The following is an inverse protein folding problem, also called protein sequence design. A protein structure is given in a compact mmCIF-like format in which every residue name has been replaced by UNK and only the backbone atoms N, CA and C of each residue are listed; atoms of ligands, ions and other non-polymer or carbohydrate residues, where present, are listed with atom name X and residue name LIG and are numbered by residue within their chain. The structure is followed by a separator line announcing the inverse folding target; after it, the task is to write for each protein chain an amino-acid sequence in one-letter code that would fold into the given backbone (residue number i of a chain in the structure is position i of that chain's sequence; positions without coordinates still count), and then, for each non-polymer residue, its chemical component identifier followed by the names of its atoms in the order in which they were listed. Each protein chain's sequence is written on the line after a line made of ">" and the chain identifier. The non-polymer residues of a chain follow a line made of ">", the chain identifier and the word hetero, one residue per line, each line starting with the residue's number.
data_IF_560223922040
#
_entry.id   IF_560223922040
#
_cell.length_a   1.000
_cell.length_b   1.000
_cell.length_c   1.000
_cell.angle_alpha   90.00
_cell.angle_beta   90.00
_cell.angle_gamma   90.00
#
_symmetry.space_group_name_H-M   'P 1'
#
loop_
_entity.id
_entity.type
_entity.pdbx_description
1 polymer ?
#
# COMPACT_ATOMS: atom_id res chain seq x y z
N UNK A 1 -3.63 18.38 -4.38
CA UNK A 1 -2.72 17.94 -3.28
C UNK A 1 -2.51 16.50 -3.90
N UNK A 2 -1.46 15.72 -3.50
CA UNK A 2 -1.49 14.17 -3.44
C UNK A 2 -2.32 13.73 -2.50
N UNK A 3 -3.18 12.64 -2.85
CA UNK A 3 -4.23 11.75 -1.99
C UNK A 3 -4.02 10.18 -2.56
N UNK A 4 -3.88 9.10 -1.94
CA UNK A 4 -4.20 8.09 -2.64
C UNK A 4 -5.70 7.56 -2.49
N UNK A 5 -6.52 6.77 -3.35
CA UNK A 5 -8.19 6.40 -3.57
C UNK A 5 -7.96 5.43 -3.22
N UNK A 6 -8.73 4.40 -2.16
CA UNK A 6 -8.49 3.07 -1.86
C UNK A 6 -9.36 2.41 -2.86
N UNK A 7 -8.87 1.70 -3.90
CA UNK A 7 -9.48 0.62 -4.97
C UNK A 7 -10.36 -0.66 -4.16
N UNK A 8 -9.21 -1.46 -3.36
CA UNK A 8 -9.71 -2.68 -3.12
C UNK A 8 -8.97 -2.88 -1.54
N UNK A 9 -9.89 -3.51 -0.92
CA UNK A 9 -9.77 -3.79 0.94
C UNK A 9 -9.42 -5.03 0.36
N UNK A 10 -9.20 -6.08 1.54
CA UNK A 10 -9.22 -7.21 1.92
C UNK A 10 -8.55 -8.23 0.49
N UNK A 11 -7.56 -7.85 0.16
CA UNK A 11 -6.37 -8.47 -1.11
C UNK A 11 -6.50 -9.90 -0.53
N UNK A 12 -6.93 -11.24 -0.43
CA UNK A 12 -6.88 -12.39 -0.27
C UNK A 12 -5.53 -13.33 -0.95
N UNK A 13 -5.63 -12.22 -2.03
CA UNK A 13 -4.60 -13.22 -3.00
C UNK A 13 -3.14 -13.05 -2.15
N UNK A 14 -3.22 -12.12 -1.20
CA UNK A 14 -2.15 -11.83 -0.94
C UNK A 14 -1.79 -11.96 0.58
N UNK A 15 -2.69 -11.62 1.19
CA UNK A 15 -3.21 -11.37 2.79
C UNK A 15 -4.56 -10.81 2.75
N UNK A 16 -5.17 -11.19 4.08
CA UNK A 16 -6.42 -10.21 4.07
C UNK A 16 -6.48 -8.94 4.81
N UNK A 17 -5.08 -8.41 5.31
CA UNK A 17 -4.50 -7.10 5.61
C UNK A 17 -3.96 -6.57 4.62
N UNK A 18 -3.92 -6.86 3.21
CA UNK A 18 -3.15 -6.05 2.25
C UNK A 18 -4.82 -4.95 1.42
N UNK A 19 -4.30 -3.68 1.53
CA UNK A 19 -5.36 -3.12 0.92
C UNK A 19 -4.42 -2.51 -0.56
N UNK A 20 -5.13 -2.35 -1.93
CA UNK A 20 -5.21 -1.58 -3.07
C UNK A 20 -4.99 -0.06 -3.14
N UNK A 21 -4.43 0.65 -3.25
CA UNK A 21 -4.43 1.75 -3.71
C UNK A 21 -4.20 2.76 -5.41
N UNK A 22 -4.61 3.11 -5.37
CA UNK A 22 -4.60 4.59 -6.66
C UNK A 22 -3.73 6.23 -5.97
N UNK A 23 -2.76 6.52 -6.21
CA UNK A 23 -1.94 7.34 -6.06
C UNK A 23 -2.37 8.39 -7.24
N UNK A 24 -3.31 9.74 -6.64
CA UNK A 24 -3.56 10.67 -7.08
C UNK A 24 -2.31 11.28 -8.52
N UNK A 25 -1.19 11.14 -7.65
CA UNK A 25 0.13 11.52 -8.44
C UNK A 25 1.07 10.21 -7.90
N UNK A 26 1.96 9.84 -9.40
CA UNK A 26 2.75 8.54 -9.25
C UNK A 26 4.02 8.65 -8.15
N UNK A 27 4.77 7.99 -7.63
CA UNK A 27 5.97 7.71 -7.23
C UNK A 27 7.05 7.00 -7.83
N UNK A 28 8.07 7.68 -8.25
CA UNK A 28 9.16 6.75 -8.50
C UNK A 28 8.25 5.72 -10.09
N UNK A 29 7.30 6.54 -10.73
CA UNK A 29 6.52 5.87 -12.42
C UNK A 29 5.66 4.88 -11.23
N UNK A 30 5.38 4.75 -10.09
CA UNK A 30 3.95 4.14 -9.10
C UNK A 30 3.19 4.85 -9.49
N UNK A 31 2.25 4.40 -9.81
CA UNK A 31 0.08 5.07 -9.78
C UNK A 31 -0.45 3.97 -9.02
N UNK A 32 0.01 3.05 -8.51
CA UNK A 32 -0.44 1.91 -7.75
C UNK A 32 0.12 0.94 -6.78
N UNK A 33 -0.63 1.37 -5.08
CA UNK A 33 0.45 0.63 -4.11
C UNK A 33 -0.37 -0.60 -3.63
N UNK A 34 0.32 -1.03 -3.05
CA UNK A 34 -0.68 -2.67 -2.28
C UNK A 34 -0.18 -2.69 -0.90
N UNK A 35 -0.57 -1.33 0.16
CA UNK A 35 -0.42 -1.74 1.52
C UNK A 35 -0.55 -2.83 2.15
N UNK A 36 0.50 -3.62 3.29
CA UNK A 36 0.32 -4.87 3.83
C UNK A 36 0.50 -4.62 5.18
N UNK A 37 -0.43 -4.96 6.46
CA UNK A 37 -0.01 -5.09 7.52
C UNK A 37 0.26 -6.21 7.97
N UNK A 38 1.37 -6.73 8.63
CA UNK A 38 1.54 -8.23 8.79
C UNK A 38 1.07 -7.52 10.27
N UNK A 39 0.38 -8.82 10.90
CA UNK A 39 0.00 -8.76 12.42
C UNK A 39 0.16 -10.20 12.89
N UNK A 40 1.31 -11.16 12.39
CA UNK A 40 1.18 -12.24 12.33
C UNK A 40 2.50 -12.42 13.89
N UNK A 41 2.34 -13.10 14.71
CA UNK A 41 3.29 -13.07 16.01
C UNK A 41 4.53 -13.08 15.51
N UNK A 42 5.04 -13.81 14.85
CA UNK A 42 6.33 -14.26 14.33
C UNK A 42 6.97 -13.20 13.33
N UNK A 43 6.54 -13.02 12.60
CA UNK A 43 6.51 -11.55 11.53
C UNK A 43 7.20 -10.67 12.51
N UNK A 44 8.29 -9.72 12.02
CA UNK A 44 8.01 -7.84 12.61
C UNK A 44 6.48 -7.68 12.73
N UNK A 45 5.75 -7.04 13.19
CA UNK A 45 5.10 -6.59 13.10
C UNK A 45 5.04 -5.00 12.16
N UNK A 46 3.94 -4.80 11.40
CA UNK A 46 4.96 -3.43 10.51
C UNK A 46 3.81 -3.88 9.50
N UNK A 47 3.92 -2.11 8.61
CA UNK A 47 3.29 -2.02 7.67
C UNK A 47 4.08 -1.60 6.69
N UNK A 48 3.65 -2.46 5.33
CA UNK A 48 4.85 -2.27 4.35
C UNK A 48 4.20 -1.67 3.02
N UNK A 49 4.48 -1.37 2.49
CA UNK A 49 3.81 -0.46 1.04
C UNK A 49 4.55 -0.77 0.09
N UNK A 50 4.52 -1.80 -0.90
CA UNK A 50 4.81 -2.28 -1.89
C UNK A 50 4.45 -1.35 -3.01
N UNK A 51 5.19 -1.00 -4.07
CA UNK A 51 5.11 -0.85 -5.66
C UNK A 51 4.04 -1.71 -6.06
N UNK A 52 2.33 -1.77 -7.05
CA UNK A 52 1.94 -2.65 -7.58
C UNK A 52 1.15 -2.42 -8.77
N UNK A 53 0.57 -3.23 -9.80
CA UNK A 53 -0.13 -2.80 -10.74
C UNK A 53 -1.66 -2.62 -10.24
N UNK A 54 -1.67 -2.18 -11.35
CA UNK A 54 -3.61 -1.35 -11.39
C UNK A 54 -4.29 -2.68 -10.67
N UNK A 55 -3.99 -3.90 -10.91
CA UNK A 55 -4.87 -5.24 -10.47
C UNK A 55 -4.15 -5.98 -8.82
N UNK A 56 -2.93 -5.24 -8.48
CA UNK A 56 -2.51 -5.41 -7.02
C UNK A 56 -1.50 -6.31 -7.10
N UNK A 57 -1.21 -6.59 -8.33
CA UNK A 57 0.28 -7.36 -8.57
C UNK A 57 1.48 -6.51 -8.25
N UNK A 58 2.70 -7.45 -6.94
CA UNK A 58 3.45 -6.91 -6.82
C UNK A 58 4.36 -6.31 -7.91
N UNK A 59 5.28 -4.61 -8.11
CA UNK A 59 6.11 -4.61 -9.01
C UNK A 59 7.62 -5.04 -8.45
N UNK A 60 8.33 -5.82 -9.67
CA UNK A 60 9.45 -5.88 -9.12
C UNK A 60 10.34 -4.61 -9.43
N UNK A 61 11.52 -4.08 -8.63
CA UNK A 61 12.36 -3.24 -8.39
C UNK A 61 13.08 -3.50 -9.70
N UNK A 62 13.36 -2.16 -10.58
CA UNK A 62 13.85 -2.21 -12.06
C UNK A 62 15.45 -2.52 -11.42
N UNK A 63 16.20 -2.55 -10.23
CA UNK A 63 17.64 -2.25 -10.30
C UNK A 63 17.62 -3.64 -9.47
N UNK A 64 17.22 -4.15 -8.67
CA UNK A 64 17.28 -5.42 -7.71
C UNK A 64 16.12 -6.51 -8.28
N UNK A 65 15.35 -6.81 -8.80
CA UNK A 65 14.10 -8.03 -9.40
C UNK A 65 13.09 -8.53 -8.30
N UNK A 66 13.75 -7.73 -7.24
CA UNK A 66 13.13 -7.59 -5.79
C UNK A 66 12.02 -7.47 -5.82
N UNK A 67 11.04 -7.41 -4.52
CA UNK A 67 9.52 -7.20 -4.34
C UNK A 67 10.59 -5.11 -4.05
N UNK A 68 9.26 -4.64 -5.11
CA UNK A 68 10.07 -3.20 -4.70
C UNK A 68 8.72 -2.52 -3.59
N UNK A 69 9.44 -2.15 -2.34
CA UNK A 69 9.35 -1.96 -1.33
C UNK A 69 9.49 -0.25 -0.97
N UNK A 70 8.59 0.70 -1.06
CA UNK A 70 8.40 2.21 -0.90
C UNK A 70 8.66 3.14 0.15
N UNK A 71 8.23 1.97 1.14
CA UNK A 71 8.05 2.20 2.84
C UNK A 71 8.09 0.84 3.52
N UNK A 72 8.34 1.28 4.93
CA UNK A 72 7.80 0.21 6.03
C UNK A 72 8.06 1.15 7.22
N UNK A 73 7.27 0.44 7.81
CA UNK A 73 6.65 1.19 9.33
C UNK A 73 6.56 -0.63 10.45
N UNK A 74 7.52 -0.34 11.63
CA UNK A 74 7.82 -1.18 12.38
C UNK A 74 6.87 -1.49 13.58
N UNK A 75 5.63 -0.67 14.20
CA UNK A 75 4.88 0.03 14.78
C UNK A 75 3.59 -0.45 14.78
N UNK A 76 3.34 -1.20 13.81
CA UNK A 76 2.10 -1.45 13.53
C UNK A 76 1.08 -0.50 13.00
N UNK A 77 1.55 0.43 12.65
CA UNK A 77 1.06 1.80 11.51
C UNK A 77 -0.22 1.60 10.61
N UNK A 78 -1.22 2.35 10.69
CA UNK A 78 -2.56 2.17 10.27
C UNK A 78 -2.25 2.10 8.64
N UNK A 79 -2.92 1.46 7.65
CA UNK A 79 -2.85 2.03 6.13
C UNK A 79 -2.86 3.47 5.78
N UNK A 80 -4.03 4.47 6.17
CA UNK A 80 -4.04 5.44 6.14
C UNK A 80 -2.51 6.60 6.55
N UNK A 81 -2.28 5.84 7.74
CA UNK A 81 -1.40 6.32 8.65
C UNK A 81 0.14 6.33 7.40
N UNK A 82 0.52 5.55 7.08
CA UNK A 82 1.49 5.00 6.22
C UNK A 82 1.46 5.75 4.90
N UNK A 83 0.26 5.96 4.45
CA UNK A 83 0.29 6.77 3.21
C UNK A 83 0.30 8.30 3.44
N UNK A 84 -0.33 8.69 4.28
CA UNK A 84 -0.04 10.19 5.15
C UNK A 84 1.06 10.58 5.28
N UNK A 85 2.51 9.51 5.71
CA UNK A 85 3.70 9.40 5.89
C UNK A 85 4.25 9.79 4.68
N UNK A 86 3.95 8.75 3.65
CA UNK A 86 4.16 8.97 2.55
C UNK A 86 3.94 10.44 1.53
N UNK A 87 3.20 11.23 2.19
CA UNK A 87 2.86 12.26 1.39
C UNK A 87 1.34 12.59 0.42
N UNK A 88 0.52 11.12 0.79
CA UNK A 88 -0.45 10.49 0.45
C UNK A 88 -1.66 10.33 1.35
N UNK A 89 -2.55 11.79 1.93
CA UNK A 89 -3.43 11.04 2.69
C UNK A 89 -4.61 10.44 2.38
N UNK A 90 -5.25 9.35 2.50
CA UNK A 90 -6.47 8.61 2.34
C UNK A 90 -7.65 9.26 2.05
N UNK A 91 -8.54 9.55 0.64
CA UNK A 91 -9.43 10.12 0.39
C UNK A 91 -10.53 8.72 1.06
N UNK A 92 -11.26 8.93 1.89
CA UNK A 92 -12.86 8.26 2.07
C UNK A 92 -13.31 8.78 1.18
N UNK A 93 -13.19 7.89 0.16
CA UNK A 93 -14.66 7.65 -0.46
C UNK A 93 -16.09 7.25 0.08
N UNK A 94 -16.91 8.01 0.69
CA UNK A 94 -17.91 7.75 1.52
C UNK A 94 -18.88 6.69 0.59
N UNK A 95 -19.24 5.78 0.94
CA UNK A 95 -20.00 4.54 0.55
C UNK A 95 -21.09 5.32 0.22
N UNK A 96 -21.58 5.19 -1.08
CA UNK A 96 -22.31 5.46 -2.06
C UNK A 96 -23.37 4.80 -1.46
N UNK A 97 -24.65 5.84 -0.83
CA UNK A 97 -26.32 5.29 -0.23
C UNK A 97 -26.78 4.50 -0.55
#
# INVERSE_FOLDING_TARGET
>A
MKTATLLQSDMTSWQQTTHLYRLSEPVDDVGHVAVCVSTELHAQRGTTIFAATDTGGTRPHPETGRWWVLARFVDGTAHEEGLSELGYPVEQKGTAA
#
